data_IF_710444054187
#
_entry.id   IF_710444054187
#
_cell.length_a   1.000
_cell.length_b   1.000
_cell.length_c   1.000
_cell.angle_alpha   90.00
_cell.angle_beta   90.00
_cell.angle_gamma   90.00
#
_symmetry.space_group_name_H-M   'P 1'
#
loop_
_entity.id
_entity.type
_entity.pdbx_description
1 polymer ?
#
# COMPACT_ATOMS: atom_id res chain seq x y z
N UNK A 1 -27.39 20.03 -27.40
CA UNK A 1 -27.89 19.33 -26.18
C UNK A 1 -28.31 18.00 -26.07
N UNK A 2 -27.48 17.06 -24.93
CA UNK A 2 -27.69 15.82 -24.98
C UNK A 2 -28.11 15.60 -24.31
N UNK A 3 -29.25 15.00 -24.40
CA UNK A 3 -30.74 14.05 -23.90
C UNK A 3 -30.28 12.81 -23.33
N UNK A 4 -29.67 12.66 -22.24
CA UNK A 4 -29.49 11.58 -21.68
C UNK A 4 -31.04 10.74 -21.30
N UNK A 5 -31.30 9.54 -21.96
CA UNK A 5 -31.40 8.49 -22.11
C UNK A 5 -32.32 8.19 -20.22
N UNK A 6 -33.85 7.93 -20.12
CA UNK A 6 -34.18 7.70 -18.86
C UNK A 6 -33.33 6.56 -18.17
N UNK A 7 -32.92 5.95 -18.64
CA UNK A 7 -32.28 3.98 -18.48
C UNK A 7 -30.18 4.85 -18.20
N UNK A 8 -29.97 5.54 -17.82
CA UNK A 8 -28.51 6.54 -16.95
C UNK A 8 -28.42 6.73 -15.98
N UNK A 9 -30.21 7.33 -15.00
CA UNK A 9 -30.05 8.10 -14.04
C UNK A 9 -30.61 7.11 -12.87
N UNK A 10 -30.12 6.88 -12.25
CA UNK A 10 -30.39 5.87 -10.94
C UNK A 10 -31.01 6.77 -9.86
N UNK A 11 -31.35 6.65 -8.41
CA UNK A 11 -31.62 7.31 -7.69
C UNK A 11 -30.20 6.64 -6.49
N UNK A 12 -29.77 7.82 -6.22
CA UNK A 12 -27.99 7.49 -5.20
C UNK A 12 -28.98 7.39 -3.59
N UNK A 13 -28.19 5.53 -3.51
CA UNK A 13 -28.43 4.87 -2.32
C UNK A 13 -28.05 5.83 -1.29
N UNK A 14 -28.52 5.64 0.09
CA UNK A 14 -27.82 6.78 1.35
C UNK A 14 -26.80 6.34 2.00
N UNK A 15 -26.41 4.80 0.95
CA UNK A 15 -25.17 4.33 1.84
C UNK A 15 -24.13 4.82 1.15
N UNK A 16 -24.14 5.81 -0.05
CA UNK A 16 -23.28 6.64 -1.24
C UNK A 16 -23.19 7.90 -0.52
N UNK A 17 -24.05 8.18 0.00
CA UNK A 17 -24.03 9.78 0.42
C UNK A 17 -22.69 10.20 1.54
N UNK A 18 -22.59 9.52 2.44
CA UNK A 18 -21.39 9.25 3.08
C UNK A 18 -20.95 8.23 2.80
N UNK A 19 -19.42 8.81 2.58
CA UNK A 19 -17.74 8.29 1.93
C UNK A 19 -17.72 6.62 3.30
N UNK A 20 -17.97 5.36 2.74
CA UNK A 20 -17.51 4.69 3.60
C UNK A 20 -16.22 3.76 3.12
N UNK A 21 -15.44 3.37 4.10
CA UNK A 21 -13.96 2.59 4.47
C UNK A 21 -14.00 1.27 3.98
N UNK A 22 -15.05 0.91 3.41
CA UNK A 22 -14.73 -0.41 2.69
C UNK A 22 -16.16 -0.62 1.46
N UNK A 23 -15.68 -0.69 0.22
CA UNK A 23 -16.70 -0.33 -0.39
C UNK A 23 -17.71 -1.54 -0.95
N UNK A 24 -17.43 -2.84 -0.31
CA UNK A 24 -17.87 -4.17 -0.03
C UNK A 24 -19.44 -3.55 0.36
N UNK A 25 -19.39 -2.98 1.44
CA UNK A 25 -20.47 -2.79 1.83
C UNK A 25 -21.76 -1.62 0.85
N UNK A 26 -21.50 -0.52 0.37
CA UNK A 26 -22.10 -0.23 -0.78
C UNK A 26 -23.13 -1.09 -1.83
N UNK A 27 -24.06 -0.67 -1.34
CA UNK A 27 -25.74 -1.65 -1.86
C UNK A 27 -25.74 -1.41 -3.24
N UNK A 28 -24.80 -0.67 -3.87
CA UNK A 28 -24.70 -0.64 -5.71
C UNK A 28 -23.19 -0.66 -5.72
N UNK A 29 -22.45 -1.13 -5.97
CA UNK A 29 -20.94 -1.49 -6.53
C UNK A 29 -20.92 -1.12 -8.76
N UNK A 30 -21.48 0.42 -9.00
CA UNK A 30 -21.23 0.43 -10.29
C UNK A 30 -20.07 1.25 -10.20
N UNK A 31 -19.74 2.01 -11.48
CA UNK A 31 -18.37 2.63 -11.44
C UNK A 31 -18.41 4.06 -11.04
N UNK A 32 -19.98 4.79 -11.39
CA UNK A 32 -20.08 6.08 -10.66
C UNK A 32 -20.05 6.25 -9.06
N UNK A 33 -20.35 5.15 -8.70
CA UNK A 33 -20.47 4.94 -6.96
C UNK A 33 -19.26 4.46 -6.28
N UNK A 34 -18.28 3.49 -7.46
CA UNK A 34 -16.83 3.83 -6.86
C UNK A 34 -16.28 4.78 -6.69
N UNK A 35 -16.10 5.74 -8.15
CA UNK A 35 -15.43 6.75 -8.02
C UNK A 35 -16.26 8.17 -7.30
N UNK A 36 -17.63 7.85 -6.94
CA UNK A 36 -18.43 9.39 -6.06
C UNK A 36 -17.35 8.65 -4.84
N UNK A 37 -17.43 7.30 -4.07
CA UNK A 37 -17.13 7.60 -2.60
C UNK A 37 -15.73 7.29 -2.71
N UNK A 38 -14.44 6.94 -3.83
CA UNK A 38 -13.01 7.68 -3.33
C UNK A 38 -13.21 9.31 -3.29
N UNK A 39 -13.91 10.05 -4.12
CA UNK A 39 -13.61 11.58 -4.67
C UNK A 39 -14.23 11.92 -3.00
N UNK A 40 -15.31 11.08 -2.66
CA UNK A 40 -15.24 12.26 -1.04
C UNK A 40 -14.64 12.26 -0.17
N UNK A 41 -13.92 10.74 -0.34
CA UNK A 41 -12.92 10.61 0.48
C UNK A 41 -11.61 11.49 0.33
N UNK A 42 -11.19 11.14 -0.65
CA UNK A 42 -9.70 12.00 -1.41
C UNK A 42 -10.20 14.03 -0.67
N UNK A 43 -11.22 14.31 -0.87
CA UNK A 43 -11.31 15.65 -0.39
C UNK A 43 -11.02 15.97 0.85
N UNK A 44 -11.66 14.59 1.26
CA UNK A 44 -11.04 14.40 3.24
C UNK A 44 -9.36 14.19 3.54
N UNK A 45 -8.67 14.19 3.09
CA UNK A 45 -7.73 13.46 2.71
C UNK A 45 -7.56 12.19 3.35
N UNK A 46 -8.28 11.57 3.39
CA UNK A 46 -8.54 9.81 2.91
C UNK A 46 -8.18 9.28 1.82
N UNK A 47 -7.03 8.82 1.62
CA UNK A 47 -6.36 8.47 0.10
C UNK A 47 -6.42 6.88 0.56
N UNK A 48 -7.03 6.24 1.44
CA UNK A 48 -7.07 4.72 1.57
C UNK A 48 -8.23 4.35 1.69
N UNK A 49 -9.10 3.18 0.88
CA UNK A 49 -10.29 2.88 0.92
C UNK A 49 -9.74 0.93 0.84
N UNK A 50 -10.82 0.19 1.99
CA UNK A 50 -11.10 -1.12 1.28
C UNK A 50 -11.94 -1.68 0.38
N UNK A 51 -11.81 -2.60 -0.23
CA UNK A 51 -12.75 -3.68 -1.13
C UNK A 51 -12.09 -4.71 -0.88
N UNK A 52 -13.11 -5.32 0.41
CA UNK A 52 -13.23 -6.22 1.29
C UNK A 52 -11.27 -6.39 1.74
N UNK A 53 -10.57 -7.25 0.97
CA UNK A 53 -9.56 -7.43 1.37
C UNK A 53 -8.31 -6.67 0.75
N UNK A 54 -8.70 -6.18 -0.43
CA UNK A 54 -8.33 -5.15 -1.68
C UNK A 54 -8.38 -3.78 -0.98
N UNK A 55 -6.62 -2.96 -1.42
CA UNK A 55 -6.92 -1.49 -1.04
C UNK A 55 -6.90 -1.26 -2.12
N UNK A 56 -7.54 0.18 -2.20
CA UNK A 56 -7.68 1.01 -2.90
C UNK A 56 -7.13 2.45 -2.47
N UNK A 57 -6.25 2.73 -3.10
CA UNK A 57 -4.94 4.40 -2.41
C UNK A 57 -4.97 5.05 -4.15
N UNK A 58 -5.39 6.14 -3.58
CA UNK A 58 -5.01 7.70 -4.17
C UNK A 58 -4.26 8.33 -3.94
N UNK A 59 -3.41 8.74 -5.17
CA UNK A 59 -2.09 9.30 -4.91
C UNK A 59 -2.67 10.67 -4.26
N UNK A 60 -2.23 11.77 -3.49
CA UNK A 60 -2.52 12.88 -2.91
C UNK A 60 -1.88 13.92 -3.83
N UNK A 61 -0.29 13.14 -4.32
CA UNK A 61 0.80 14.43 -5.13
C UNK A 61 0.85 15.39 -3.93
N UNK A 62 0.74 15.49 -2.86
CA UNK A 62 0.94 16.50 -1.34
C UNK A 62 1.32 15.65 -0.12
N UNK A 63 2.17 15.99 1.07
CA UNK A 63 2.42 15.25 1.92
C UNK A 63 0.97 15.14 2.90
N UNK A 64 0.53 14.40 3.95
CA UNK A 64 -0.52 14.32 4.77
C UNK A 64 0.24 14.37 6.00
N UNK A 65 0.16 15.21 6.79
CA UNK A 65 0.73 14.97 8.35
C UNK A 65 -0.22 14.36 8.87
N UNK A 66 1.42 13.15 9.54
CA UNK A 66 0.48 12.24 10.64
C UNK A 66 0.11 10.76 9.93
N UNK A 67 0.33 10.74 8.98
CA UNK A 67 -0.10 9.46 7.72
C UNK A 67 0.72 8.07 8.07
N UNK A 68 1.76 8.40 7.97
CA UNK A 68 2.76 7.82 7.67
C UNK A 68 3.83 7.54 9.05
N UNK A 69 3.32 8.25 10.12
CA UNK A 69 4.57 8.98 11.53
C UNK A 69 4.67 7.31 11.82
N UNK A 70 5.74 7.15 12.70
CA UNK A 70 6.00 6.08 13.64
C UNK A 70 5.32 5.86 14.47
N UNK A 71 3.99 6.45 15.35
CA UNK A 71 2.92 6.06 15.67
C UNK A 71 1.86 5.46 15.10
N UNK A 72 1.76 5.42 14.00
CA UNK A 72 0.87 4.75 13.06
C UNK A 72 1.33 3.30 12.90
N UNK A 73 2.90 3.28 13.08
CA UNK A 73 3.28 1.79 12.08
C UNK A 73 2.88 0.80 13.86
N UNK A 74 3.05 1.79 15.00
CA UNK A 74 3.05 1.08 16.44
C UNK A 74 1.26 0.59 16.65
N UNK A 75 0.67 1.84 16.28
CA UNK A 75 -1.15 1.53 16.43
C UNK A 75 -1.44 0.24 15.21
N UNK A 76 -1.23 0.54 14.08
CA UNK A 76 -1.42 -0.56 13.41
C UNK A 76 -1.03 -2.07 13.19
N UNK A 77 0.21 -2.24 14.24
CA UNK A 77 0.54 -3.25 14.40
C UNK A 77 0.12 -3.98 15.36
N UNK A 78 -0.32 -3.46 16.12
CA UNK A 78 -1.69 -4.00 17.13
C UNK A 78 -3.11 -4.23 17.08
N UNK A 79 -3.57 -3.91 15.82
CA UNK A 79 -4.77 -4.17 15.23
C UNK A 79 -4.88 -4.97 14.71
N UNK A 80 -5.84 -5.49 13.52
CA UNK A 80 -6.69 -6.43 12.68
C UNK A 80 -6.83 -5.52 11.42
N UNK A 81 -6.97 -6.26 10.90
CA UNK A 81 -7.44 -4.91 9.32
C UNK A 81 -9.49 -5.25 9.55
N UNK A 82 -9.72 -3.59 9.34
CA UNK A 82 -11.32 -3.38 9.78
C UNK A 82 -11.65 -3.08 10.77
N UNK A 83 -10.61 -2.95 11.81
CA UNK A 83 -10.79 -2.69 13.36
C UNK A 83 -9.98 -0.64 13.17
N UNK A 84 -9.49 -1.06 12.21
CA UNK A 84 -8.73 1.06 12.02
C UNK A 84 -8.93 1.50 11.40
N UNK A 85 -8.78 2.82 10.47
CA UNK A 85 -9.30 3.14 9.32
C UNK A 85 -8.79 2.36 8.31
N UNK A 86 -9.17 2.65 6.67
CA UNK A 86 -8.13 1.63 5.81
C UNK A 86 -6.70 2.32 5.62
N UNK A 87 -5.56 1.65 5.40
CA UNK A 87 -4.20 2.18 5.41
C UNK A 87 -3.54 0.86 4.99
N UNK A 88 -2.49 1.07 4.51
CA UNK A 88 -0.99 0.37 3.92
C UNK A 88 -0.86 -0.90 4.52
N UNK A 89 -0.40 0.04 5.91
CA UNK A 89 -0.30 -0.35 7.12
C UNK A 89 -1.32 -1.96 7.59
N UNK A 90 -2.46 -1.86 7.72
CA UNK A 90 -2.83 -2.82 7.93
C UNK A 90 -3.03 -3.95 7.17
N UNK A 91 -2.86 -3.41 5.65
CA UNK A 91 -2.51 -4.60 4.28
C UNK A 91 -1.04 -4.97 5.17
N UNK A 92 -0.07 -4.14 5.39
CA UNK A 92 1.45 -4.65 5.90
C UNK A 92 1.28 -5.84 7.00
N UNK A 93 0.64 -5.64 7.94
CA UNK A 93 0.55 -6.35 9.41
C UNK A 93 -0.49 -7.66 9.18
N UNK A 94 -1.83 -7.35 8.05
CA UNK A 94 -2.23 -9.08 7.81
C UNK A 94 -1.37 -9.99 7.25
N UNK A 95 -0.56 -9.23 6.27
CA UNK A 95 0.39 -9.91 4.96
C UNK A 95 1.17 -10.57 6.07
N UNK A 96 1.93 -9.96 7.04
CA UNK A 96 3.07 -10.69 8.34
C UNK A 96 2.71 -10.91 8.74
N UNK A 97 1.59 -11.40 9.64
CA UNK A 97 0.61 -12.23 10.36
C UNK A 97 -0.08 -13.72 9.66
N UNK A 98 -0.18 -13.16 8.56
CA UNK A 98 -0.87 -14.64 7.95
C UNK A 98 0.52 -15.88 7.62
N UNK A 99 1.96 -15.27 8.11
CA UNK A 99 2.92 -16.13 7.86
C UNK A 99 2.81 -17.16 8.69
N UNK A 100 2.56 -16.69 9.72
CA UNK A 100 2.02 -17.55 10.92
C UNK A 100 0.61 -18.60 10.55
N UNK A 101 -0.49 -17.88 10.72
CA UNK A 101 -1.37 -17.92 10.56
C UNK A 101 -1.82 -19.10 9.47
N UNK A 102 -1.44 -19.07 8.13
CA UNK A 102 -1.57 -19.97 7.06
C UNK A 102 -0.36 -21.05 6.71
N UNK A 103 0.67 -20.73 7.55
CA UNK A 103 1.78 -21.29 6.82
C UNK A 103 2.39 -21.32 5.68
N UNK A 104 1.78 -20.95 4.51
CA UNK A 104 2.25 -20.39 3.65
C UNK A 104 2.83 -18.88 2.93
N UNK A 105 4.05 -18.55 2.03
CA UNK A 105 4.47 -17.61 1.78
C UNK A 105 3.58 -16.53 1.19
N UNK A 106 3.20 -15.37 1.43
CA UNK A 106 2.78 -14.27 1.50
C UNK A 106 3.08 -13.06 0.13
N UNK A 107 2.25 -12.79 -0.61
CA UNK A 107 2.47 -11.86 -1.48
C UNK A 107 1.64 -10.73 -1.94
N UNK A 108 2.26 -9.22 -1.57
CA UNK A 108 1.49 -8.08 -1.55
C UNK A 108 2.01 -7.54 -3.08
N UNK A 109 0.62 -7.69 -4.39
CA UNK A 109 0.93 -7.45 -5.71
C UNK A 109 0.54 -5.91 -5.30
N UNK A 110 1.11 -4.60 -5.87
CA UNK A 110 0.74 -3.38 -6.05
C UNK A 110 0.43 -2.94 -7.99
N UNK A 111 -0.57 -3.04 -8.09
CA UNK A 111 -0.68 -2.39 -9.52
C UNK A 111 -1.00 -0.76 -9.46
N UNK A 112 -0.84 -0.49 -10.69
CA UNK A 112 -1.29 1.11 -10.70
C UNK A 112 -0.40 1.82 -12.46
N UNK A 113 -1.11 2.79 -12.78
CA UNK A 113 -0.30 3.43 -13.76
C UNK A 113 1.18 4.02 -13.45
N UNK A 114 1.93 4.66 -14.44
CA UNK A 114 2.69 5.59 -13.85
C UNK A 114 2.48 6.89 -13.15
N UNK A 115 3.15 6.62 -12.15
CA UNK A 115 2.62 8.47 -10.92
C UNK A 115 1.80 7.73 -10.40
N UNK A 116 0.80 6.30 -10.32
CA UNK A 116 -0.12 6.29 -9.38
C UNK A 116 0.46 6.10 -7.68
N UNK A 117 1.95 5.95 -7.39
CA UNK A 117 2.28 5.89 -6.13
C UNK A 117 2.67 4.30 -5.62
N UNK A 118 3.38 3.21 -6.57
CA UNK A 118 3.57 2.15 -6.29
C UNK A 118 4.79 1.92 -5.70
N UNK A 119 5.77 2.92 -6.10
CA UNK A 119 6.95 3.11 -5.51
C UNK A 119 6.97 3.45 -3.96
N UNK A 120 5.84 4.27 -3.93
CA UNK A 120 6.39 4.70 -2.57
C UNK A 120 5.15 3.99 -1.46
N UNK A 121 4.09 2.83 -2.29
CA UNK A 121 4.01 2.76 -1.71
C UNK A 121 4.44 0.92 -0.90
N UNK A 122 5.36 0.69 -1.67
CA UNK A 122 6.41 -0.46 -1.92
C UNK A 122 7.35 -0.05 -0.91
N UNK A 123 7.98 0.96 -0.47
CA UNK A 123 9.00 1.76 0.87
C UNK A 123 8.12 1.61 1.84
N UNK A 124 6.43 2.31 1.83
CA UNK A 124 5.98 2.51 3.44
C UNK A 124 5.59 0.97 3.73
N UNK A 125 5.56 0.08 2.99
CA UNK A 125 5.63 -1.44 3.11
C UNK A 125 6.32 -2.33 3.87
N UNK A 126 7.86 -1.88 3.27
CA UNK A 126 9.35 -2.41 3.62
C UNK A 126 9.84 -1.51 5.08
N UNK A 127 9.05 -0.28 5.20
CA UNK A 127 9.44 0.17 6.63
C UNK A 127 8.83 -0.15 7.50
N UNK A 128 7.31 -0.59 7.48
CA UNK A 128 6.51 -1.26 8.60
C UNK A 128 7.01 -2.63 8.72
N UNK A 129 7.18 -3.66 7.94
CA UNK A 129 7.61 -4.92 7.93
C UNK A 129 8.97 -5.03 8.92
N UNK A 130 9.78 -3.82 8.65
CA UNK A 130 11.16 -3.72 8.89
C UNK A 130 11.09 -3.18 10.86
N UNK A 131 9.96 -1.78 11.06
CA UNK A 131 9.79 -2.30 12.27
C UNK A 131 9.42 -3.32 13.23
N UNK A 132 8.40 -4.16 12.14
CA UNK A 132 7.57 -5.43 13.17
C UNK A 132 9.16 -6.54 13.23
N UNK A 133 9.95 -6.32 12.56
CA UNK A 133 11.19 -7.63 12.54
C UNK A 133 12.08 -7.18 13.69
N UNK A 134 12.24 -5.80 14.12
CA UNK A 134 12.72 -5.42 15.23
C UNK A 134 12.58 -5.62 16.49
N UNK A 135 11.07 -5.48 16.36
CA UNK A 135 10.24 -5.45 17.89
C UNK A 135 10.13 -7.03 18.55
N UNK A 136 10.21 -7.94 17.09
CA UNK A 136 9.95 -9.61 17.34
C UNK A 136 11.43 -10.12 17.96
N UNK A 137 12.30 -9.27 17.15
CA UNK A 137 13.74 -9.68 17.43
C UNK A 137 14.43 -9.62 18.71
N UNK A 138 13.82 -8.48 19.58
CA UNK A 138 14.34 -8.45 21.45
C UNK A 138 15.79 -7.40 21.14
N UNK A 139 16.00 -6.56 19.84
CA UNK A 139 17.54 -6.46 20.01
C UNK A 139 17.60 -5.30 20.60
N UNK A 140 18.44 -4.70 21.35
CA UNK A 140 18.63 -3.61 22.18
C UNK A 140 19.04 -2.29 21.12
N UNK A 141 18.80 -1.21 21.83
CA UNK A 141 18.15 -0.14 21.15
C UNK A 141 19.82 0.57 20.11
N UNK A 142 20.67 -0.54 20.63
CA UNK A 142 21.84 0.02 19.74
C UNK A 142 22.05 -0.67 18.32
N UNK A 143 21.01 -1.52 18.07
CA UNK A 143 21.22 -2.57 17.30
C UNK A 143 19.69 -2.61 16.00
N UNK A 144 19.12 -1.09 16.35
CA UNK A 144 17.71 -1.31 15.85
C UNK A 144 18.22 -0.72 14.36
N UNK A 145 19.67 -1.34 13.60
CA UNK A 145 19.48 -1.33 12.59
C UNK A 145 20.09 -2.52 12.10
N UNK A 146 19.64 -3.73 11.66
CA UNK A 146 19.99 -4.74 11.45
C UNK A 146 20.60 -4.30 9.47
N UNK A 147 21.50 -4.65 9.24
CA UNK A 147 22.02 -4.40 8.21
C UNK A 147 21.47 -4.38 6.84
N UNK A 148 20.24 -5.73 6.76
CA UNK A 148 19.44 -6.34 6.15
C UNK A 148 18.58 -5.31 5.80
N UNK A 149 17.74 -4.45 6.68
CA UNK A 149 16.36 -3.72 6.33
C UNK A 149 16.60 -2.54 5.79
N UNK A 150 18.29 -2.00 6.76
CA UNK A 150 18.55 -0.37 5.98
C UNK A 150 19.14 -0.85 4.32
N UNK A 151 19.84 -1.66 4.02
CA UNK A 151 20.53 -2.69 2.50
C UNK A 151 19.34 -2.51 1.49
N UNK A 152 18.18 -3.38 2.22
CA UNK A 152 16.82 -3.27 1.53
C UNK A 152 16.48 -1.79 1.41
N UNK A 153 16.31 -1.45 2.39
CA UNK A 153 15.87 0.06 1.60
C UNK A 153 16.53 1.74 0.94
N UNK A 154 17.49 0.95 1.58
CA UNK A 154 19.08 1.81 0.70
C UNK A 154 19.46 1.30 -0.68
N UNK A 155 18.93 0.20 -0.89
CA UNK A 155 19.04 -0.29 -2.39
C UNK A 155 18.05 0.38 -3.10
N UNK A 156 16.56 0.90 -2.84
CA UNK A 156 15.67 1.28 -3.76
C UNK A 156 16.12 2.92 -4.52
N UNK A 157 17.26 3.81 -3.69
CA UNK A 157 18.04 4.75 -4.62
C UNK A 157 18.89 4.12 -5.76
N UNK A 158 19.28 2.98 -5.76
CA UNK A 158 20.34 2.64 -6.88
C UNK A 158 19.52 2.22 -8.00
N UNK A 159 18.74 1.32 -7.50
CA UNK A 159 17.63 0.82 -8.79
C UNK A 159 16.88 1.93 -9.14
N UNK A 160 16.36 2.94 -8.53
CA UNK A 160 15.93 4.21 -9.05
C UNK A 160 16.95 4.81 -9.68
N UNK A 161 18.25 5.15 -9.70
CA UNK A 161 19.10 5.61 -10.39
C UNK A 161 19.42 4.85 -11.59
N UNK A 162 19.36 3.38 -11.80
CA UNK A 162 19.63 2.88 -13.04
C UNK A 162 18.27 2.45 -13.55
N UNK A 163 17.13 2.28 -13.34
CA UNK A 163 15.95 1.78 -13.99
C UNK A 163 14.75 2.74 -13.89
N UNK A 164 15.12 3.87 -13.13
CA UNK A 164 13.56 4.79 -13.38
C UNK A 164 13.99 5.88 -14.28
N UNK A 165 13.20 6.41 -15.30
CA UNK A 165 13.82 7.24 -16.18
C UNK A 165 12.36 8.47 -16.46
N UNK A 166 12.58 9.64 -16.41
CA UNK A 166 11.93 10.73 -16.51
C UNK A 166 10.84 10.49 -17.98
N UNK A 167 9.46 10.22 -17.63
CA UNK A 167 8.27 10.31 -18.79
C UNK A 167 7.69 11.46 -18.56
N UNK A 168 6.75 11.64 -19.96
CA UNK A 168 6.18 12.61 -20.18
C UNK A 168 4.78 13.14 -18.92
N UNK A 169 4.26 11.22 -18.35
CA UNK A 169 3.56 11.52 -17.17
C UNK A 169 4.10 11.50 -15.78
N UNK A 170 5.53 11.16 -15.82
CA UNK A 170 6.33 10.98 -14.16
C UNK A 170 7.85 11.10 -14.49
N UNK A 171 8.27 11.94 -14.23
CA UNK A 171 9.43 12.31 -13.68
C UNK A 171 10.59 11.23 -13.09
N UNK A 172 9.79 10.12 -12.36
CA UNK A 172 10.61 9.03 -11.80
C UNK A 172 9.58 7.93 -11.78
N UNK A 173 9.59 7.46 -13.34
CA UNK A 173 9.06 6.34 -13.39
C UNK A 173 9.84 4.84 -14.04
N UNK A 174 9.96 3.99 -13.50
CA UNK A 174 10.63 2.51 -12.90
C UNK A 174 10.59 2.07 -14.53
N UNK A 175 11.00 1.77 -15.18
CA UNK A 175 11.20 1.05 -16.29
C UNK A 175 11.08 -0.48 -16.00
N UNK A 176 10.86 -0.82 -14.84
CA UNK A 176 11.29 -2.46 -14.47
C UNK A 176 10.28 -2.87 -13.58
N UNK A 177 9.97 -4.00 -13.53
CA UNK A 177 9.33 -4.79 -12.68
C UNK A 177 10.00 -5.37 -11.41
N UNK A 178 10.02 -4.77 -9.98
CA UNK A 178 10.09 -5.62 -8.93
C UNK A 178 9.57 -6.24 -8.04
N UNK A 179 10.47 -7.30 -7.68
CA UNK A 179 9.99 -8.19 -6.71
C UNK A 179 11.00 -8.40 -5.58
N UNK A 180 10.45 -7.93 -4.51
CA UNK A 180 11.33 -8.10 -3.03
C UNK A 180 10.72 -9.54 -2.31
N UNK A 181 11.70 -9.94 -2.23
CA UNK A 181 11.43 -11.32 -1.21
C UNK A 181 11.71 -10.76 0.39
N UNK A 182 11.55 -11.37 1.03
CA UNK A 182 11.91 -11.21 3.15
C UNK A 182 11.25 -12.22 3.17
N UNK A 183 12.49 -13.03 3.99
CA UNK A 183 12.71 -14.28 4.63
C UNK A 183 12.58 -13.85 6.17
N UNK A 184 11.84 -14.61 6.75
CA UNK A 184 11.64 -14.39 8.10
C UNK A 184 11.80 -15.92 8.70
N UNK A 185 12.42 -15.39 9.92
CA UNK A 185 12.25 -16.46 11.03
C UNK A 185 11.03 -16.88 11.75
N UNK A 186 10.82 -17.74 12.28
CA UNK A 186 9.53 -18.56 13.21
C UNK A 186 9.90 -17.71 14.23
N UNK A 187 10.55 -16.62 14.79
CA UNK A 187 10.30 -15.88 15.57
C UNK A 187 10.01 -14.61 15.30
N UNK A 188 10.04 -14.39 14.18
CA UNK A 188 9.43 -12.85 12.88
C UNK A 188 10.25 -11.88 12.83
N UNK A 189 11.55 -12.04 13.47
CA UNK A 189 12.68 -11.11 12.53
C UNK A 189 13.12 -11.06 10.63
N UNK A 190 13.54 -10.52 10.41
CA UNK A 190 13.96 -10.63 9.06
C UNK A 190 15.38 -11.39 8.66
N UNK A 191 15.39 -12.60 8.34
CA UNK A 191 17.20 -13.41 7.96
C UNK A 191 17.67 -12.29 7.19
N UNK A 192 16.98 -12.07 5.80
CA UNK A 192 17.26 -11.81 4.95
C UNK A 192 16.21 -11.48 3.91
N UNK A 193 16.77 -10.93 2.72
CA UNK A 193 15.72 -10.60 1.16
C UNK A 193 16.79 -10.47 0.31
N UNK A 194 15.99 -11.10 -1.13
CA UNK A 194 16.24 -10.74 -2.07
C UNK A 194 15.45 -9.73 -3.31
N UNK A 195 16.34 -9.32 -3.92
CA UNK A 195 15.47 -8.37 -5.02
C UNK A 195 15.80 -9.27 -6.53
N UNK A 196 14.78 -9.60 -6.80
CA UNK A 196 14.75 -9.65 -8.39
C UNK A 196 14.11 -9.20 -9.19
N UNK A 197 14.40 -8.60 -10.39
CA UNK A 197 14.40 -6.91 -11.59
C UNK A 197 13.84 -8.18 -12.44
N UNK A 198 12.67 -8.35 -12.35
CA UNK A 198 11.92 -9.07 -13.89
C UNK A 198 11.72 -7.70 -14.77
N UNK A 199 11.93 -8.09 -15.98
CA UNK A 199 11.94 -7.02 -17.52
C UNK A 199 12.53 -5.66 -17.06
N UNK A 200 14.02 -6.09 -17.65
CA UNK A 200 14.48 -4.97 -18.29
C UNK A 200 13.75 -4.52 -19.95
N UNK A 201 12.67 -4.25 -20.04
CA UNK A 201 12.63 -3.92 -21.50
C UNK A 201 12.41 -2.13 -21.86
N UNK A 202 13.38 -1.93 -22.89
CA UNK A 202 13.11 -1.02 -23.69
C UNK A 202 11.87 -0.48 -24.37
N UNK A 203 11.03 0.75 -24.12
CA UNK A 203 10.83 1.22 -24.46
C UNK A 203 10.91 2.86 -24.72
#
# INVERSE_FOLDING_TARGET
>A
SYIYSRERVYAMHQSSIDGVEDMSALAELHEAAIMHNLYQRYQKDNIYTNIGSILAAVNPYKQISGLYDPERVDLYSKHHIGELPPHIFAVANECYRCIWKRHDSQCVLISGESGAGKTESTKLLLQFLSVMSQKSAGTSPLEKSTRVEQAIVQSSPIMEAFGNAKTVYNNNSSRFGKFIQLHFSEGGNIQGGCVIDCILICI
#
